data_IF_291439868019
#
_entry.id   IF_291439868019
#
_cell.length_a   1.000
_cell.length_b   1.000
_cell.length_c   1.000
_cell.angle_alpha   90.00
_cell.angle_beta   90.00
_cell.angle_gamma   90.00
#
_symmetry.space_group_name_H-M   'P 1'
#
loop_
_entity.id
_entity.type
_entity.pdbx_description
1 polymer ?
#
# COMPACT_ATOMS: atom_id res chain seq x y z
N UNK A 1 3.56 17.02 -14.90
CA UNK A 1 2.33 16.28 -14.11
C UNK A 1 1.67 14.98 -14.44
N UNK A 2 1.70 14.24 -14.37
CA UNK A 2 0.68 12.97 -14.77
C UNK A 2 -0.68 12.82 -13.92
N UNK A 3 -1.79 12.75 -14.62
CA UNK A 3 -3.08 12.77 -13.94
C UNK A 3 -4.10 12.16 -14.83
N UNK A 4 -4.85 11.66 -13.73
CA UNK A 4 -5.88 10.89 -14.27
C UNK A 4 -7.07 12.27 -13.86
N UNK A 5 -8.36 11.73 -13.98
CA UNK A 5 -9.62 12.88 -13.76
C UNK A 5 -10.80 12.46 -14.22
N UNK A 6 -11.67 12.74 -13.84
CA UNK A 6 -13.12 13.03 -14.25
C UNK A 6 -13.78 13.94 -13.05
N UNK A 7 -15.68 14.11 -13.43
CA UNK A 7 -16.23 14.98 -12.25
C UNK A 7 -15.82 15.27 -10.91
N UNK A 8 -15.86 14.29 -10.35
CA UNK A 8 -15.96 13.95 -9.27
C UNK A 8 -14.35 13.83 -8.61
N UNK A 9 -13.07 12.99 -8.60
CA UNK A 9 -11.58 13.15 -8.37
C UNK A 9 -10.61 13.35 -9.94
N UNK A 10 -9.21 14.13 -9.32
CA UNK A 10 -8.28 13.74 -9.51
C UNK A 10 -7.23 13.36 -9.17
N UNK A 11 -6.72 12.27 -9.64
CA UNK A 11 -5.45 11.31 -9.14
C UNK A 11 -4.45 11.78 -10.15
N UNK A 12 -3.10 12.16 -9.29
CA UNK A 12 -1.81 12.19 -9.79
C UNK A 12 -0.82 11.46 -9.42
N UNK A 13 0.38 11.00 -10.16
CA UNK A 13 1.45 10.16 -9.98
C UNK A 13 2.70 10.45 -10.46
N UNK A 14 3.62 9.63 -10.00
CA UNK A 14 4.97 9.64 -10.23
C UNK A 14 5.41 8.32 -11.39
N UNK A 15 6.43 8.62 -12.13
CA UNK A 15 6.93 7.43 -12.87
C UNK A 15 7.51 6.41 -12.35
N UNK A 16 8.40 7.47 -11.40
CA UNK A 16 8.79 6.71 -10.36
C UNK A 16 8.14 5.55 -9.39
N UNK A 17 8.49 4.71 -9.55
CA UNK A 17 7.50 3.56 -8.77
C UNK A 17 6.64 3.38 -8.75
N UNK A 18 5.82 4.31 -10.40
CA UNK A 18 4.27 3.76 -10.56
C UNK A 18 3.52 4.44 -9.24
N UNK A 19 4.04 5.43 -8.31
CA UNK A 19 3.52 6.01 -6.98
C UNK A 19 2.33 6.69 -7.29
N UNK A 20 1.41 6.26 -7.33
CA UNK A 20 0.18 7.75 -6.47
C UNK A 20 0.73 8.61 -5.77
N UNK A 21 0.16 9.72 -5.78
CA UNK A 21 0.75 10.56 -4.92
C UNK A 21 -0.58 11.57 -4.52
N UNK A 22 -1.47 11.34 -5.28
CA UNK A 22 -2.50 12.44 -4.72
C UNK A 22 -3.98 11.89 -5.18
N UNK A 23 -4.71 11.42 -4.30
CA UNK A 23 -6.36 11.93 -4.81
C UNK A 23 -7.23 12.63 -4.21
N UNK A 24 -7.63 14.01 -5.53
CA UNK A 24 -8.21 15.22 -4.49
C UNK A 24 -9.59 15.09 -5.41
N UNK A 25 -10.77 15.50 -3.95
CA UNK A 25 -12.29 15.34 -4.97
C UNK A 25 -11.80 17.45 -5.44
N UNK A 26 -12.46 17.07 -6.41
CA UNK A 26 -13.00 18.34 -7.59
C UNK A 26 -13.40 19.27 -6.84
N UNK A 27 -14.82 18.84 -6.33
CA UNK A 27 -15.71 19.91 -5.98
C UNK A 27 -15.25 20.23 -4.21
N UNK A 28 -14.94 19.49 -3.55
CA UNK A 28 -14.54 20.06 -2.38
C UNK A 28 -13.16 20.03 -2.02
N UNK A 29 -12.29 20.20 -3.17
CA UNK A 29 -10.79 20.31 -2.77
C UNK A 29 -10.11 19.33 -1.74
N UNK A 30 -10.66 18.23 -1.36
CA UNK A 30 -10.16 17.91 -0.29
C UNK A 30 -8.99 16.85 -1.00
N UNK A 31 -7.97 16.82 -0.38
CA UNK A 31 -6.78 15.88 -0.14
C UNK A 31 -7.38 14.55 0.47
N UNK A 32 -7.02 13.42 0.24
CA UNK A 32 -7.01 11.77 0.69
C UNK A 32 -5.78 11.55 1.10
N UNK A 33 -4.87 11.79 0.45
CA UNK A 33 -3.29 11.42 0.78
C UNK A 33 -2.66 11.89 1.28
N UNK A 34 -1.91 10.86 2.08
CA UNK A 34 -0.75 11.86 2.97
C UNK A 34 0.25 12.77 1.98
N UNK A 35 0.51 13.55 3.05
CA UNK A 35 0.76 14.65 2.21
C UNK A 35 2.94 14.34 1.85
N UNK A 36 2.97 13.44 1.99
CA UNK A 36 4.56 13.04 1.69
C UNK A 36 5.55 13.68 3.09
N UNK A 37 5.37 14.66 3.89
CA UNK A 37 6.17 15.15 4.33
C UNK A 37 7.51 14.00 5.27
N UNK A 38 8.40 14.74 4.74
CA UNK A 38 9.50 14.11 5.12
C UNK A 38 9.92 13.69 6.17
N UNK A 39 9.49 14.68 6.78
CA UNK A 39 9.53 14.71 9.04
C UNK A 39 8.85 13.44 9.26
N UNK A 40 7.87 13.24 8.71
CA UNK A 40 7.72 12.12 9.10
C UNK A 40 7.73 10.70 8.39
N UNK A 41 7.23 10.54 7.09
CA UNK A 41 7.36 9.63 5.75
C UNK A 41 7.26 10.43 4.99
N UNK A 42 8.38 10.26 3.99
CA UNK A 42 8.64 11.00 2.45
C UNK A 42 8.21 10.41 1.37
N UNK A 43 7.39 9.41 1.69
CA UNK A 43 6.83 8.41 0.61
C UNK A 43 4.82 8.62 0.49
N UNK A 44 4.19 8.34 -0.61
CA UNK A 44 2.98 8.16 -0.57
C UNK A 44 1.79 7.05 -0.78
N UNK A 45 2.75 6.28 -1.80
CA UNK A 45 1.91 4.62 -2.08
C UNK A 45 2.74 4.09 -2.40
N UNK A 46 4.17 3.49 -2.30
CA UNK A 46 4.87 2.61 -2.56
C UNK A 46 4.35 1.56 -3.15
N UNK A 47 4.68 1.06 -4.31
CA UNK A 47 4.73 -0.57 -4.64
C UNK A 47 6.14 -1.17 -4.23
N UNK A 48 5.35 -2.82 -3.50
CA UNK A 48 6.28 -3.30 -2.83
C UNK A 48 6.40 -4.74 -4.05
N UNK A 49 7.33 -4.98 -4.45
CA UNK A 49 8.09 -5.83 -5.42
C UNK A 49 9.29 -5.87 -5.71
N UNK A 50 10.08 -6.85 -5.50
CA UNK A 50 9.13 -8.69 -5.74
C UNK A 50 9.19 -9.04 -4.66
N UNK A 51 9.22 -8.58 -3.39
CA UNK A 51 8.75 -8.97 -2.02
C UNK A 51 8.21 -7.87 -0.95
N UNK A 52 7.36 -8.32 0.00
CA UNK A 52 6.96 -7.69 0.50
C UNK A 52 7.18 -7.74 2.04
N UNK A 53 8.19 -6.35 3.02
CA UNK A 53 8.52 -6.55 4.18
C UNK A 53 9.84 -6.96 3.66
N UNK A 54 10.55 -7.47 4.82
CA UNK A 54 11.81 -7.72 4.99
C UNK A 54 12.43 -9.23 5.05
N UNK A 55 13.47 -9.16 3.96
CA UNK A 55 14.31 -10.82 3.87
C UNK A 55 15.07 -10.68 5.26
N UNK A 56 15.52 -11.94 6.04
CA UNK A 56 16.53 -12.26 6.72
C UNK A 56 18.11 -11.81 6.00
N UNK A 57 18.79 -10.99 6.90
CA UNK A 57 20.06 -10.32 6.56
C UNK A 57 19.89 -9.56 4.98
N UNK A 58 19.01 -9.36 4.50
CA UNK A 58 18.46 -8.82 2.99
C UNK A 58 19.02 -9.39 2.09
N UNK A 59 19.04 -11.04 2.44
CA UNK A 59 19.75 -11.97 1.46
C UNK A 59 18.61 -13.14 1.03
N UNK A 60 18.34 -13.65 0.12
CA UNK A 60 18.19 -15.06 -0.52
C UNK A 60 18.94 -15.98 -0.99
N UNK A 61 18.59 -16.92 -1.09
CA UNK A 61 19.15 -18.36 -2.29
C UNK A 61 18.43 -18.45 -3.23
N UNK A 62 19.11 -18.33 -4.24
CA UNK A 62 18.40 -19.03 -5.27
C UNK A 62 19.38 -19.98 -6.32
N UNK A 63 19.30 -20.84 -6.79
CA UNK A 63 20.00 -22.00 -7.23
C UNK A 63 21.16 -21.91 -7.21
N UNK A 64 21.75 -22.30 -5.68
CA UNK A 64 23.39 -22.10 -5.25
C UNK A 64 24.25 -20.82 -4.96
N UNK A 65 22.79 -19.66 -5.27
CA UNK A 65 23.87 -18.08 -5.95
C UNK A 65 23.27 -17.41 -4.47
N UNK A 66 23.55 -16.57 -3.50
CA UNK A 66 23.07 -15.59 -2.75
C UNK A 66 22.57 -14.25 -3.90
N UNK A 67 21.82 -13.81 -3.51
CA UNK A 67 21.00 -12.66 -4.18
C UNK A 67 20.80 -11.33 -2.53
N UNK A 68 20.71 -10.03 -2.92
CA UNK A 68 20.42 -9.25 -2.18
C UNK A 68 19.36 -8.14 -2.18
N UNK A 69 18.51 -8.27 -1.66
CA UNK A 69 17.13 -7.37 -1.98
C UNK A 69 16.50 -6.37 -0.65
N UNK A 70 16.28 -5.34 -0.69
CA UNK A 70 16.56 -4.49 0.37
C UNK A 70 14.83 -4.61 0.62
N UNK A 71 14.23 -4.27 1.90
CA UNK A 71 13.32 -4.15 2.25
C UNK A 71 11.90 -3.69 1.08
N UNK A 72 10.96 -4.63 0.72
CA UNK A 72 9.63 -4.37 -0.09
C UNK A 72 10.37 -3.83 -1.39
N UNK A 73 11.23 -5.01 -1.57
CA UNK A 73 12.08 -4.84 -2.76
C UNK A 73 12.80 -3.54 -3.69
N UNK A 74 12.58 -3.77 -4.83
CA UNK A 74 13.19 -2.45 -5.18
C UNK A 74 12.15 -1.69 -6.57
N UNK A 75 10.72 -2.07 -7.01
CA UNK A 75 10.01 -1.36 -7.99
C UNK A 75 9.50 0.00 -7.44
N UNK A 76 9.43 0.97 -6.04
CA UNK A 76 9.15 1.81 -5.94
C UNK A 76 10.29 2.89 -5.95
N UNK A 77 11.93 2.11 -6.65
CA UNK A 77 13.18 2.76 -6.62
C UNK A 77 13.21 3.12 -8.27
N UNK A 78 12.40 2.35 -9.22
CA UNK A 78 12.57 2.40 -10.61
C UNK A 78 12.03 3.22 -11.13
N UNK A 79 12.43 3.86 -12.47
CA UNK A 79 11.31 4.06 -13.40
C UNK A 79 10.24 3.61 -14.27
N UNK A 80 8.84 3.71 -14.02
CA UNK A 80 8.30 2.68 -15.14
C UNK A 80 8.04 3.72 -16.33
N UNK A 81 7.71 3.23 -17.62
CA UNK A 81 7.15 3.72 -18.46
C UNK A 81 5.69 3.51 -18.29
N UNK A 82 5.10 4.69 -18.87
CA UNK A 82 3.43 4.82 -18.83
C UNK A 82 3.16 5.09 -20.33
N UNK A 83 1.50 4.76 -20.20
CA UNK A 83 0.77 4.95 -21.32
C UNK A 83 -0.43 5.53 -20.88
N UNK A 84 -1.20 6.23 -21.24
CA UNK A 84 -3.02 6.87 -20.86
C UNK A 84 -3.77 6.04 -21.94
N UNK A 85 -4.65 5.61 -21.21
CA UNK A 85 -5.39 4.70 -22.04
C UNK A 85 -6.68 5.60 -22.31
N UNK A 86 -7.08 6.38 -21.70
CA UNK A 86 -7.55 7.32 -21.62
C UNK A 86 -7.86 8.92 -20.62
N UNK A 87 -8.32 10.04 -20.34
CA UNK A 87 -8.34 10.62 -19.55
C UNK A 87 -8.83 10.50 -17.77
N UNK A 88 -9.01 9.21 -18.08
CA UNK A 88 -9.99 8.46 -16.94
C UNK A 88 -8.62 6.64 -16.50
N UNK A 89 -8.00 6.84 -17.06
CA UNK A 89 -7.36 5.57 -17.04
C UNK A 89 -5.93 5.36 -17.89
N UNK A 90 -4.71 5.41 -17.07
CA UNK A 90 -3.30 5.14 -17.30
C UNK A 90 -2.69 4.05 -16.77
N UNK A 91 -1.99 3.21 -17.06
CA UNK A 91 -1.10 2.35 -17.00
C UNK A 91 0.78 2.37 -16.91
N UNK A 92 1.22 1.72 -15.71
CA UNK A 92 2.52 2.01 -15.86
C UNK A 92 3.43 1.04 -16.06
N UNK A 93 4.58 0.47 -16.53
CA UNK A 93 5.00 -0.66 -17.00
C UNK A 93 6.57 -0.88 -16.13
N UNK A 94 6.86 -1.76 -15.80
CA UNK A 94 8.27 -1.90 -15.79
C UNK A 94 8.61 -3.21 -16.03
N UNK A 95 10.18 -3.32 -16.75
CA UNK A 95 10.20 -4.81 -16.86
C UNK A 95 11.70 -4.99 -16.46
N UNK A 96 11.99 -6.45 -16.20
CA UNK A 96 13.39 -6.57 -15.73
C UNK A 96 14.46 -6.41 -16.58
N UNK A 97 14.93 -6.19 -16.35
CA UNK A 97 16.82 -5.15 -16.92
C UNK A 97 18.32 -5.69 -16.05
N UNK A 98 19.13 -5.63 -16.97
CA UNK A 98 20.68 -6.31 -17.00
C UNK A 98 20.30 -5.45 -15.08
N UNK A 99 20.32 -4.53 -14.52
CA UNK A 99 20.13 -4.22 -13.26
C UNK A 99 19.27 -5.43 -12.03
N UNK A 100 18.31 -5.46 -12.40
CA UNK A 100 16.82 -5.84 -11.66
C UNK A 100 17.46 -7.43 -12.11
N UNK A 101 17.75 -8.17 -12.64
CA UNK A 101 18.61 -9.70 -12.91
C UNK A 101 19.29 -9.58 -11.86
N UNK A 102 20.41 -8.87 -11.45
CA UNK A 102 21.60 -8.67 -10.35
C UNK A 102 21.21 -9.08 -9.61
N UNK A 103 20.07 -8.71 -9.18
CA UNK A 103 19.45 -8.94 -7.36
C UNK A 103 18.29 -9.69 -7.32
N UNK A 104 17.80 -10.36 -8.39
CA UNK A 104 16.54 -11.08 -8.79
C UNK A 104 16.76 -11.34 -10.06
N UNK A 105 17.11 -12.51 -9.94
CA UNK A 105 17.77 -13.13 -11.17
C UNK A 105 16.37 -14.01 -12.20
N UNK A 106 15.36 -13.45 -12.18
CA UNK A 106 14.10 -13.50 -12.85
C UNK A 106 13.46 -12.65 -14.14
N UNK A 107 13.40 -13.00 -15.61
CA UNK A 107 12.51 -12.14 -16.05
C UNK A 107 11.06 -11.89 -15.85
N UNK A 108 10.48 -10.62 -15.77
CA UNK A 108 9.47 -10.32 -15.23
C UNK A 108 8.76 -9.04 -16.07
N UNK A 109 7.29 -8.62 -16.38
CA UNK A 109 7.13 -7.70 -16.68
C UNK A 109 5.54 -7.03 -15.28
N UNK A 110 6.27 -6.18 -14.76
CA UNK A 110 4.90 -5.37 -13.66
C UNK A 110 4.24 -4.47 -14.60
N UNK A 111 2.82 -4.99 -14.24
CA UNK A 111 2.04 -3.34 -15.12
C UNK A 111 1.18 -3.39 -13.92
N UNK A 112 0.82 -1.83 -13.70
CA UNK A 112 0.19 -0.75 -13.20
C UNK A 112 -0.86 -0.57 -13.07
N UNK A 113 -2.21 -0.68 -13.13
CA UNK A 113 -3.23 0.19 -14.03
C UNK A 113 -4.00 1.06 -13.25
N UNK A 114 -4.43 1.94 -13.25
CA UNK A 114 -4.61 2.92 -12.76
C UNK A 114 -6.03 3.43 -13.32
N UNK A 115 -7.82 3.54 -12.51
CA UNK A 115 -8.89 3.61 -13.41
C UNK A 115 -9.41 4.03 -12.54
N UNK A 116 -10.24 5.40 -13.01
CA UNK A 116 -11.30 6.06 -11.98
C UNK A 116 -12.87 5.82 -12.49
N UNK A 117 -13.71 5.66 -12.00
CA UNK A 117 -14.78 5.39 -12.04
C UNK A 117 -15.63 6.05 -10.99
N UNK A 118 -16.46 7.17 -11.35
CA UNK A 118 -17.44 7.66 -10.28
C UNK A 118 -16.24 8.62 -9.50
N UNK A 119 -16.57 8.73 -7.71
CA UNK A 119 -15.58 9.25 -6.96
C UNK A 119 -14.34 7.52 -6.54
N UNK A 120 -14.08 6.84 -7.42
CA UNK A 120 -13.63 5.57 -6.99
C UNK A 120 -12.48 5.77 -8.00
N UNK A 121 -11.04 5.34 -6.85
CA UNK A 121 -9.89 5.02 -7.80
C UNK A 121 -9.60 3.15 -7.96
N UNK A 122 -9.70 2.40 -9.24
CA UNK A 122 -9.23 1.07 -9.14
C UNK A 122 -7.81 1.12 -9.44
N UNK A 123 -6.82 0.41 -8.18
CA UNK A 123 -5.42 0.34 -8.75
C UNK A 123 -5.50 -1.64 -9.01
N UNK A 124 -5.06 -1.64 -10.44
CA UNK A 124 -4.68 -3.39 -10.56
C UNK A 124 -3.52 -3.56 -10.74
N UNK A 125 -2.34 -4.88 -10.44
CA UNK A 125 -1.54 -5.28 -10.78
C UNK A 125 -1.79 -6.53 -11.14
N UNK A 126 -0.31 -6.06 -12.33
CA UNK A 126 -0.76 -7.06 -13.54
C UNK A 126 0.86 -7.81 -13.71
N UNK A 127 1.16 -8.90 -12.85
CA UNK A 127 2.63 -9.51 -13.33
C UNK A 127 2.60 -10.98 -14.47
N UNK A 128 3.39 -10.19 -15.43
CA UNK A 128 3.54 -11.33 -16.12
C UNK A 128 5.04 -11.95 -16.36
N UNK A 129 5.19 -13.40 -16.47
CA UNK A 129 6.26 -14.12 -16.78
C UNK A 129 6.77 -14.69 -18.22
N UNK A 130 7.74 -13.68 -18.81
CA UNK A 130 8.11 -14.05 -20.37
C UNK A 130 8.81 -15.25 -20.82
N UNK A 131 9.81 -15.60 -19.01
CA UNK A 131 10.29 -16.68 -19.30
C UNK A 131 9.61 -17.49 -19.21
N UNK A 132 10.46 -19.25 -19.59
CA UNK A 132 9.94 -20.46 -19.40
C UNK A 132 10.18 -20.98 -18.16
N UNK A 133 10.45 -20.48 -17.05
CA UNK A 133 11.27 -20.43 -16.03
C UNK A 133 9.98 -20.36 -14.68
N UNK A 134 9.96 -20.73 -13.74
CA UNK A 134 9.14 -20.41 -12.95
C UNK A 134 9.44 -18.93 -11.98
N UNK A 135 8.91 -18.09 -12.14
CA UNK A 135 8.66 -16.63 -11.60
C UNK A 135 8.22 -16.92 -10.21
N UNK A 136 9.09 -16.18 -8.84
CA UNK A 136 9.05 -16.52 -7.54
C UNK A 136 8.90 -15.05 -6.94
N UNK A 137 7.50 -14.29 -6.59
CA UNK A 137 7.35 -12.73 -6.34
C UNK A 137 6.48 -12.89 -5.51
N UNK A 138 6.00 -11.69 -4.41
CA UNK A 138 5.34 -11.08 -3.85
C UNK A 138 4.93 -9.83 -4.80
N UNK A 139 3.20 -9.35 -4.04
CA UNK A 139 3.23 -7.95 -4.42
C UNK A 139 2.53 -7.48 -3.28
N UNK A 140 2.65 -5.94 -3.17
CA UNK A 140 1.66 -5.11 -2.46
C UNK A 140 1.45 -3.78 -2.71
N UNK A 141 1.09 -3.22 -1.98
CA UNK A 141 0.54 -1.55 -2.14
C UNK A 141 0.98 -1.37 -0.63
N UNK A 142 1.33 -0.22 -0.40
CA UNK A 142 1.46 0.67 1.26
C UNK A 142 0.67 1.68 0.53
N UNK A 143 -0.64 2.34 -0.11
CA UNK A 143 -1.19 3.72 0.23
C UNK A 143 -1.18 4.22 1.67
N UNK A 144 -0.34 5.86 1.63
CA UNK A 144 -0.75 6.46 2.57
C UNK A 144 -2.09 7.32 2.60
N UNK A 145 -3.28 7.47 3.79
CA UNK A 145 -4.40 8.08 3.30
C UNK A 145 -4.12 9.00 4.86
N UNK A 146 -4.74 10.09 4.63
CA UNK A 146 -4.66 11.79 5.57
C UNK A 146 -5.71 11.08 6.48
N UNK A 147 -4.88 11.64 7.88
CA UNK A 147 -6.11 11.91 9.02
C UNK A 147 -5.64 12.83 9.94
N UNK A 148 -6.33 14.03 10.02
CA UNK A 148 -7.33 14.36 9.21
C UNK A 148 -7.55 15.09 7.86
N UNK A 149 -8.41 14.23 7.35
CA UNK A 149 -8.77 14.96 6.04
C UNK A 149 -8.92 16.82 6.10
N UNK A 150 -8.43 17.57 5.62
CA UNK A 150 -8.67 19.02 5.58
C UNK A 150 -8.35 19.93 6.75
N UNK A 151 -7.40 19.04 7.23
CA UNK A 151 -7.09 19.35 8.98
C UNK A 151 -8.36 19.88 9.99
N UNK A 152 -9.38 18.83 9.46
CA UNK A 152 -10.59 19.15 10.11
C UNK A 152 -10.47 17.85 11.16
N UNK A 153 -10.69 18.26 12.72
CA UNK A 153 -10.85 17.54 13.78
C UNK A 153 -9.01 16.83 13.91
N UNK A 154 -8.96 15.94 14.45
CA UNK A 154 -7.38 15.38 15.23
C UNK A 154 -7.69 14.20 14.82
N UNK A 155 -6.46 13.44 14.50
CA UNK A 155 -6.26 11.95 14.63
C UNK A 155 -7.09 11.29 15.39
N UNK A 156 -7.20 10.70 16.48
CA UNK A 156 -8.04 10.27 17.42
C UNK A 156 -9.17 10.44 17.04
N UNK A 157 -10.23 11.31 16.35
CA UNK A 157 -11.19 11.19 15.98
C UNK A 157 -11.77 10.11 14.81
N UNK A 158 -10.70 9.53 14.56
CA UNK A 158 -10.45 9.03 13.13
C UNK A 158 -10.60 7.20 13.50
N UNK A 159 -11.30 6.16 12.74
CA UNK A 159 -11.19 4.79 13.23
C UNK A 159 -11.13 3.96 11.79
N UNK A 160 -10.82 2.63 11.97
CA UNK A 160 -10.51 2.36 10.39
C UNK A 160 -12.37 0.63 10.93
N UNK A 161 -13.28 1.18 10.11
CA UNK A 161 -14.25 0.26 10.02
C UNK A 161 -13.76 -0.94 9.60
N UNK A 162 -14.01 -2.11 9.82
CA UNK A 162 -13.80 -3.39 9.60
C UNK A 162 -15.17 -3.88 9.42
N UNK A 163 -15.69 -4.59 8.06
CA UNK A 163 -17.11 -4.47 7.29
C UNK A 163 -17.77 -6.32 7.88
N UNK A 164 -16.55 -6.88 8.24
CA UNK A 164 -17.22 -8.28 8.83
C UNK A 164 -16.17 -9.20 9.87
N UNK A 165 -15.17 -8.88 10.39
CA UNK A 165 -14.02 -8.48 11.38
C UNK A 165 -14.58 -8.18 12.92
N UNK A 166 -15.04 -8.78 13.54
CA UNK A 166 -15.53 -8.66 15.35
C UNK A 166 -14.24 -8.47 15.89
N UNK A 167 -13.15 -9.08 15.47
CA UNK A 167 -11.69 -8.69 16.15
C UNK A 167 -10.56 -9.11 15.23
N UNK A 168 -9.12 -8.34 15.52
CA UNK A 168 -8.17 -8.47 14.52
C UNK A 168 -6.79 -9.46 15.42
N UNK A 169 -6.35 -10.40 15.04
CA UNK A 169 -5.50 -10.51 15.46
C UNK A 169 -3.97 -10.44 14.15
N UNK A 170 -3.10 -10.06 14.93
CA UNK A 170 -1.86 -9.02 14.27
C UNK A 170 -0.49 -10.00 14.88
N UNK A 171 0.25 -9.87 13.72
CA UNK A 171 1.60 -10.32 13.93
C UNK A 171 2.60 -9.06 13.98
N UNK A 172 3.21 -9.63 15.36
CA UNK A 172 4.66 -8.21 15.69
C UNK A 172 5.75 -8.20 14.84
N UNK A 173 6.11 -7.06 14.41
CA UNK A 173 7.68 -6.58 13.98
C UNK A 173 8.37 -6.90 14.76
N UNK A 174 9.63 -7.80 14.78
CA UNK A 174 11.31 -7.60 15.39
C UNK A 174 11.83 -7.69 14.56
N UNK A 175 13.03 -7.06 14.75
CA UNK A 175 14.06 -6.99 14.17
C UNK A 175 13.79 -6.52 12.16
N UNK A 176 12.62 -6.03 11.92
CA UNK A 176 12.14 -6.40 10.46
C UNK A 176 11.24 -7.12 10.20
N UNK A 177 11.72 -8.65 10.69
CA UNK A 177 10.88 -10.06 10.43
C UNK A 177 9.35 -10.09 10.79
N UNK A 178 8.68 -10.37 10.43
CA UNK A 178 7.36 -11.11 10.99
C UNK A 178 7.64 -12.22 11.68
N UNK A 179 7.02 -11.55 13.23
CA UNK A 179 7.27 -12.35 14.16
C UNK A 179 6.09 -13.41 14.88
N UNK A 180 6.45 -14.72 15.46
CA UNK A 180 5.08 -15.33 15.53
C UNK A 180 4.81 -15.25 17.07
N UNK A 181 4.87 -13.88 17.78
CA UNK A 181 4.20 -13.35 18.42
C UNK A 181 2.85 -12.60 17.97
N UNK A 182 1.51 -12.29 18.83
CA UNK A 182 0.73 -12.07 18.35
C UNK A 182 0.14 -11.05 18.83
N UNK A 183 -1.14 -10.20 19.23
CA UNK A 183 -2.09 -9.43 19.44
C UNK A 183 -3.11 -8.84 18.95
N UNK A 184 -4.25 -9.86 19.42
CA UNK A 184 -5.50 -9.82 19.34
C UNK A 184 -6.06 -8.45 20.46
N UNK A 185 -6.69 -7.91 19.07
CA UNK A 185 -7.82 -6.80 19.84
C UNK A 185 -9.29 -6.94 18.95
N UNK A 186 -10.30 -6.64 20.35
CA UNK A 186 -11.50 -7.30 20.39
C UNK A 186 -12.03 -5.71 19.65
N UNK A 187 -12.86 -5.80 18.42
CA UNK A 187 -13.35 -4.58 17.73
C UNK A 187 -15.12 -4.70 18.11
N UNK A 188 -14.82 -3.40 18.84
CA UNK A 188 -16.23 -2.80 19.17
C UNK A 188 -17.14 -2.23 18.00
N UNK A 189 -18.03 -2.86 17.85
CA UNK A 189 -18.79 -2.82 16.24
C UNK A 189 -18.36 -2.90 15.00
N UNK A 190 -16.97 -3.48 15.58
CA UNK A 190 -15.92 -3.65 14.11
C UNK A 190 -15.09 -2.20 14.08
N UNK A 191 -14.80 -1.18 14.95
CA UNK A 191 -14.39 -0.48 14.93
C UNK A 191 -12.63 -0.11 15.71
N UNK A 192 -11.74 0.03 14.85
CA UNK A 192 -10.69 0.07 15.37
C UNK A 192 -10.26 1.62 15.87
N UNK A 193 -10.13 2.34 16.71
CA UNK A 193 -10.01 3.79 17.34
C UNK A 193 -8.70 4.12 16.60
N UNK A 194 -8.44 5.08 15.89
CA UNK A 194 -6.96 5.30 15.60
C UNK A 194 -5.87 6.23 16.92
N UNK A 195 -4.72 5.36 17.59
CA UNK A 195 -4.25 6.24 18.37
C UNK A 195 -2.50 6.16 17.66
N UNK A 196 -1.84 7.27 18.21
CA UNK A 196 -0.69 6.85 17.52
C UNK A 196 0.70 6.07 18.17
N UNK A 197 0.06 5.63 19.12
CA UNK A 197 0.42 4.78 19.97
C UNK A 197 0.33 3.43 19.70
N UNK A 198 -0.71 2.77 18.28
CA UNK A 198 -0.71 1.60 18.33
C UNK A 198 0.04 1.39 17.14
N UNK A 199 0.88 2.16 16.23
CA UNK A 199 2.15 1.77 15.84
C UNK A 199 3.30 2.13 15.94
N UNK A 200 3.54 2.28 17.42
CA UNK A 200 4.82 2.56 17.84
C UNK A 200 5.94 1.21 17.94
N UNK A 201 5.16 -0.31 17.80
CA UNK A 201 5.65 -1.35 17.68
C UNK A 201 5.72 -2.00 16.30
N UNK A 202 5.75 -0.71 15.26
CA UNK A 202 5.57 -1.29 14.02
C UNK A 202 3.91 -1.58 13.39
N UNK A 203 4.26 -2.37 12.18
CA UNK A 203 3.00 -2.47 11.32
C UNK A 203 2.20 -3.53 12.50
N UNK A 204 0.75 -3.37 12.28
CA UNK A 204 -0.29 -4.74 12.34
C UNK A 204 -0.50 -5.35 11.47
N UNK A 205 0.57 -6.69 11.10
CA UNK A 205 0.13 -7.41 10.22
C UNK A 205 -0.71 -8.60 10.33
N UNK A 206 -1.78 -8.71 9.60
CA UNK A 206 -2.62 -9.54 9.59
C UNK A 206 -2.74 -10.55 8.44
N UNK A 207 -2.96 -12.03 8.70
CA UNK A 207 -2.62 -12.62 7.92
C UNK A 207 -3.93 -13.56 7.94
N UNK A 208 -4.91 -13.63 8.26
CA UNK A 208 -6.30 -14.01 8.18
C UNK A 208 -7.14 -12.98 8.61
N UNK A 209 -7.22 -11.88 7.61
CA UNK A 209 -8.37 -10.90 7.81
C UNK A 209 -9.71 -11.16 6.99
N UNK A 210 -10.94 -11.37 7.80
CA UNK A 210 -12.05 -11.93 6.65
C UNK A 210 -12.66 -10.56 5.99
N UNK A 211 -12.59 -9.54 6.66
CA UNK A 211 -13.16 -8.17 5.66
C UNK A 211 -12.52 -7.81 4.52
N UNK A 212 -13.51 -7.97 3.66
CA UNK A 212 -12.77 -7.54 2.21
C UNK A 212 -12.59 -5.63 1.56
N UNK A 213 -13.19 -5.16 2.99
CA UNK A 213 -12.88 -3.74 2.89
C UNK A 213 -13.07 -3.05 4.17
N UNK A 214 -11.87 -1.83 4.59
CA UNK A 214 -11.66 -1.35 5.39
C UNK A 214 -11.95 0.09 5.41
N UNK A 215 -13.13 1.10 6.11
CA UNK A 215 -13.03 2.25 5.87
C UNK A 215 -12.47 3.13 7.07
N UNK A 216 -11.92 4.05 6.33
CA UNK A 216 -11.03 5.42 7.53
C UNK A 216 -12.07 6.27 7.48
N UNK A 217 -12.99 6.76 8.87
CA UNK A 217 -13.83 7.39 9.12
C UNK A 217 -13.72 7.91 10.14
N UNK A 218 -14.50 9.00 10.78
CA UNK A 218 -14.43 9.79 11.69
C UNK A 218 -15.64 10.20 12.46
N UNK A 219 -15.57 10.56 14.12
CA UNK A 219 -17.00 11.04 14.54
C UNK A 219 -17.12 12.36 14.45
N UNK A 220 -16.56 13.35 13.53
CA UNK A 220 -17.12 14.45 13.33
C UNK A 220 -17.58 15.18 12.30
N UNK A 221 -17.64 14.22 10.69
CA UNK A 221 -18.43 14.37 9.95
C UNK A 221 -18.61 12.88 9.07
N UNK A 222 -18.50 13.22 7.58
CA UNK A 222 -19.29 11.72 6.93
C UNK A 222 -17.94 11.65 5.89
N UNK A 223 -16.45 12.81 6.02
CA UNK A 223 -15.88 12.44 5.17
C UNK A 223 -15.15 11.24 5.48
N UNK A 224 -14.46 10.52 4.51
CA UNK A 224 -13.76 9.17 4.78
C UNK A 224 -13.50 8.79 3.55
N UNK A 225 -12.72 7.13 3.56
CA UNK A 225 -12.73 6.50 2.52
C UNK A 225 -13.04 5.21 2.58
N UNK A 226 -13.56 4.47 1.21
CA UNK A 226 -13.66 2.98 1.41
C UNK A 226 -12.44 1.89 0.57
N UNK A 227 -11.95 1.34 1.40
CA UNK A 227 -10.97 0.67 0.72
C UNK A 227 -11.20 -0.59 0.27
N UNK A 228 -11.49 -1.16 -0.68
CA UNK A 228 -11.31 -2.49 -1.34
C UNK A 228 -10.20 -2.96 -1.60
N UNK A 229 -10.18 -4.56 -1.05
CA UNK A 229 -8.95 -5.59 -1.28
C UNK A 229 -8.89 -6.63 -1.84
N UNK A 230 -9.83 -6.58 -2.61
CA UNK A 230 -9.68 -7.83 -3.30
C UNK A 230 -8.97 -8.96 -3.53
N UNK A 231 -8.69 -10.20 -3.25
CA UNK A 231 -7.74 -10.94 -3.73
C UNK A 231 -6.15 -10.97 -3.30
N UNK A 232 -6.24 -10.27 -2.40
CA UNK A 232 -5.06 -10.10 -1.70
C UNK A 232 -5.47 -10.95 0.10
N UNK A 233 -4.31 -11.75 -0.12
CA UNK A 233 -4.67 -12.78 1.57
C UNK A 233 -3.67 -12.26 2.55
N UNK A 234 -2.69 -11.31 2.71
CA UNK A 234 -2.59 -10.36 3.78
C UNK A 234 -2.52 -8.87 3.85
N UNK A 235 -2.78 -8.33 4.84
CA UNK A 235 -2.77 -7.06 5.43
C UNK A 235 -2.15 -6.10 6.60
N UNK A 236 -1.22 -5.48 5.94
CA UNK A 236 -0.50 -4.11 6.91
C UNK A 236 -1.63 -2.79 7.30
N UNK A 237 -1.67 -2.35 8.61
CA UNK A 237 -2.03 -1.14 8.95
C UNK A 237 -0.77 -0.92 9.56
N UNK A 238 -0.17 0.43 8.97
CA UNK A 238 0.77 0.81 9.66
C UNK A 238 0.64 2.64 9.73
N UNK A 239 1.64 3.05 10.48
CA UNK A 239 1.92 4.37 10.72
C UNK A 239 3.38 5.01 11.33
N UNK A 240 3.82 5.89 10.41
CA UNK A 240 4.98 6.49 11.10
C UNK A 240 4.74 7.24 12.51
N UNK A 241 5.41 7.13 13.13
CA UNK A 241 5.28 8.13 14.64
C UNK A 241 4.89 9.27 15.01
N UNK A 242 3.78 9.36 15.61
CA UNK A 242 3.51 10.76 15.78
C UNK A 242 2.81 11.35 14.60
N UNK A 243 2.43 10.61 13.32
CA UNK A 243 1.91 11.43 11.61
C UNK A 243 0.49 10.77 11.78
N UNK A 244 -0.61 12.21 11.08
CA UNK A 244 -1.15 12.09 11.18
C UNK A 244 -1.90 11.51 9.54
N UNK A 245 -1.48 10.17 8.98
CA UNK A 245 -2.07 9.59 8.69
C UNK A 245 -2.20 7.91 9.07
N UNK A 246 -2.59 6.99 8.05
CA UNK A 246 -2.89 5.83 8.39
C UNK A 246 -2.48 4.67 6.66
N UNK A 247 -1.80 4.21 6.79
CA UNK A 247 -1.46 2.82 5.27
C UNK A 247 -2.22 1.98 5.59
N UNK A 248 -2.86 1.70 4.60
CA UNK A 248 -3.67 0.13 3.96
C UNK A 248 -3.14 -0.77 3.39
N UNK A 249 -2.52 -1.54 3.43
CA UNK A 249 -1.87 -2.28 3.09
C UNK A 249 -2.17 -3.43 2.38
N UNK A 250 -2.43 -3.90 1.68
CA UNK A 250 -3.38 -4.58 0.83
C UNK A 250 -1.69 -5.52 0.51
N UNK A 251 -1.49 -7.02 0.47
CA UNK A 251 -0.80 -7.77 0.16
C UNK A 251 -0.57 -9.43 -0.15
N UNK A 252 -0.52 -9.48 -1.09
CA UNK A 252 -0.04 -10.97 -1.60
C UNK A 252 1.47 -11.45 -1.98
N UNK A 253 1.36 -12.00 -0.59
CA UNK A 253 2.80 -12.34 -0.47
C UNK A 253 3.74 -11.74 1.04
N UNK A 254 4.22 -12.06 1.74
CA UNK A 254 5.11 -11.75 3.05
C UNK A 254 6.86 -12.06 2.99
N UNK A 255 7.86 -11.81 3.15
CA UNK A 255 9.03 -12.17 3.50
C UNK A 255 9.20 -12.85 5.35
#
# INVERSE_FOLDING_TARGET
MIFIENEHIIASFSPKGAELQSIKGTDSQTEYMWSGNPDFWGKFSPILFPIVGAIKDESYQFEGKNYHLPRHGFARDMEFDYHHINEQEIVFTLKHSETTLKVYPFEFTLSVRYKIHGASLCCTYEVSNPSANKLLFSIGAHPAFAAPLNKQGVYTNYYLQFNKDEEITFHHIVDNLISDQTTTIKLKEGKLPLTHELFYDDALVIKDLKSDSISLLNTKNYNGLDFHFKDFPYFGIWAAKDADFVCLEPWCGIA
#
